data_IF_804283476864
#
_entry.id   IF_804283476864
#
_cell.length_a   1.000
_cell.length_b   1.000
_cell.length_c   1.000
_cell.angle_alpha   90.00
_cell.angle_beta   90.00
_cell.angle_gamma   90.00
#
_symmetry.space_group_name_H-M   'P 1'
#
loop_
_entity.id
_entity.type
_entity.pdbx_description
1 polymer ?
#
# COMPACT_ATOMS: atom_id res chain seq x y z
N UNK A 1 1.63 18.08 -19.98
CA UNK A 1 0.27 18.24 -19.38
C UNK A 1 0.56 18.92 -17.88
N UNK A 2 0.34 19.68 -17.59
CA UNK A 2 0.22 20.56 -16.02
C UNK A 2 -0.40 19.03 -15.11
N UNK A 3 0.10 18.93 -14.19
CA UNK A 3 -0.45 18.41 -13.23
C UNK A 3 0.43 19.08 -11.36
N UNK A 4 -0.33 18.58 -10.36
CA UNK A 4 -0.73 18.81 -9.22
C UNK A 4 -0.42 17.64 -8.09
N UNK A 5 0.01 17.61 -6.82
CA UNK A 5 0.43 17.16 -5.57
C UNK A 5 0.00 16.86 -4.96
N UNK A 6 -1.26 15.85 -4.75
CA UNK A 6 -1.77 15.67 -3.28
C UNK A 6 -0.76 14.77 -2.39
N UNK A 7 -1.63 15.39 -1.47
CA UNK A 7 -0.85 14.88 0.20
C UNK A 7 -2.03 14.17 1.27
N UNK A 8 -1.25 13.15 1.97
CA UNK A 8 -2.22 12.47 2.55
C UNK A 8 -1.93 11.07 3.02
N UNK A 9 -2.98 10.48 4.19
CA UNK A 9 -2.58 9.56 4.95
C UNK A 9 -3.57 8.86 4.47
N UNK A 10 -2.99 7.34 4.88
CA UNK A 10 -3.97 5.96 4.52
C UNK A 10 -4.96 5.71 5.61
N UNK A 11 -6.09 6.08 5.86
CA UNK A 11 -6.30 5.53 7.09
C UNK A 11 -7.20 3.98 6.90
N UNK A 12 -6.96 3.37 7.94
CA UNK A 12 -7.23 1.74 8.07
C UNK A 12 -8.70 1.76 8.61
N UNK A 13 -9.40 0.89 8.09
CA UNK A 13 -10.71 0.65 8.60
C UNK A 13 -11.25 -1.04 8.37
N UNK A 14 -11.68 -1.26 9.42
CA UNK A 14 -12.36 -2.61 9.33
C UNK A 14 -13.17 -2.78 8.26
N UNK A 15 -13.16 -3.95 7.48
CA UNK A 15 -13.99 -4.19 6.26
C UNK A 15 -15.31 -4.49 6.44
N UNK A 16 -15.36 -5.24 7.44
CA UNK A 16 -16.68 -5.48 8.07
C UNK A 16 -17.95 -4.94 8.46
N UNK A 17 -17.02 -3.63 9.20
CA UNK A 17 -17.95 -2.79 10.00
C UNK A 17 -17.97 -0.95 9.98
N UNK A 18 -16.60 -1.03 9.18
CA UNK A 18 -16.28 0.23 8.54
C UNK A 18 -15.72 1.25 9.72
N UNK A 19 -15.67 0.75 10.97
CA UNK A 19 -14.94 1.22 12.01
C UNK A 19 -13.42 1.46 12.22
N UNK A 20 -12.77 2.47 12.43
CA UNK A 20 -11.40 3.15 12.31
C UNK A 20 -10.40 2.73 13.19
N UNK A 21 -9.39 2.01 12.63
CA UNK A 21 -8.71 1.06 13.52
C UNK A 21 -7.34 1.86 13.35
N UNK A 22 -6.60 2.88 12.91
CA UNK A 22 -5.68 3.29 12.34
C UNK A 22 -5.16 4.37 11.28
N UNK A 23 -3.69 4.51 11.01
CA UNK A 23 -3.55 4.98 10.31
C UNK A 23 -1.92 3.60 10.10
N UNK A 24 -1.83 4.05 8.52
CA UNK A 24 -0.51 3.25 7.55
C UNK A 24 0.71 3.82 8.65
N UNK A 25 1.72 3.12 9.42
CA UNK A 25 3.03 3.88 10.28
C UNK A 25 3.75 4.10 9.45
N UNK A 26 4.63 5.59 9.66
CA UNK A 26 5.57 5.58 8.53
C UNK A 26 6.50 5.35 9.33
N UNK A 27 6.55 4.02 10.49
CA UNK A 27 7.90 3.27 10.95
C UNK A 27 7.86 1.80 10.10
N UNK A 28 8.31 1.87 8.93
CA UNK A 28 8.22 0.14 8.01
C UNK A 28 9.75 -0.07 8.37
N UNK A 29 9.76 -0.78 9.04
CA UNK A 29 10.73 -1.96 9.08
C UNK A 29 10.24 -3.41 10.08
N UNK A 30 10.83 -4.72 9.39
CA UNK A 30 11.15 -4.63 8.23
C UNK A 30 9.66 -4.52 7.56
N UNK A 31 8.60 -4.82 8.42
CA UNK A 31 7.24 -4.64 7.54
C UNK A 31 6.27 -3.38 8.01
N UNK A 32 5.29 -3.24 7.66
CA UNK A 32 4.37 -2.23 7.76
C UNK A 32 3.32 -2.39 8.95
N UNK A 33 2.80 -1.32 9.98
CA UNK A 33 2.27 -1.31 10.90
C UNK A 33 1.56 -0.50 10.83
N UNK A 34 0.28 -0.61 11.70
CA UNK A 34 -0.91 0.48 12.03
C UNK A 34 -0.61 1.45 13.01
N UNK A 35 -1.28 2.61 13.17
CA UNK A 35 -0.92 3.22 14.69
C UNK A 35 -2.39 3.81 14.70
N UNK A 36 -2.44 4.37 16.00
CA UNK A 36 -3.92 5.18 16.06
C UNK A 36 -3.51 6.52 16.33
N UNK A 37 -2.28 6.84 16.33
CA UNK A 37 -2.06 8.14 16.13
C UNK A 37 -1.63 8.99 14.58
N UNK A 38 -1.94 10.18 14.17
CA UNK A 38 -1.83 10.71 12.87
C UNK A 38 -0.46 11.23 12.75
N UNK A 39 -0.10 11.50 14.18
CA UNK A 39 1.81 12.46 13.93
C UNK A 39 2.38 11.29 13.71
N UNK A 40 2.23 10.18 13.39
CA UNK A 40 3.53 9.09 13.32
C UNK A 40 2.74 8.24 12.12
N UNK A 41 1.14 8.65 11.40
CA UNK A 41 0.80 8.25 10.35
C UNK A 41 1.84 8.48 9.30
N UNK A 42 2.23 7.45 8.09
CA UNK A 42 2.54 7.54 6.73
C UNK A 42 1.77 8.68 6.05
N UNK A 43 3.04 9.79 5.66
CA UNK A 43 2.84 10.35 4.67
C UNK A 43 2.92 10.49 3.25
N UNK A 44 1.81 10.63 2.82
CA UNK A 44 2.29 9.50 1.08
C UNK A 44 1.82 11.39 0.10
N UNK A 45 2.41 10.82 -0.71
CA UNK A 45 2.17 11.98 -2.18
C UNK A 45 1.67 11.42 -3.56
N UNK A 46 0.54 11.64 -4.08
CA UNK A 46 0.12 11.63 -5.91
C UNK A 46 0.31 12.42 -6.34
N UNK A 47 0.82 12.59 -7.76
CA UNK A 47 0.63 13.55 -8.93
C UNK A 47 -0.33 13.27 -9.99
N UNK A 48 -1.77 13.98 -9.99
CA UNK A 48 -2.31 14.12 -10.94
C UNK A 48 -2.84 15.21 -11.91
N UNK A 49 -2.65 15.06 -12.92
CA UNK A 49 -3.14 16.22 -14.03
C UNK A 49 -4.04 17.01 -13.26
N UNK A 50 -3.78 18.37 -14.06
CA UNK A 50 -4.91 19.56 -13.50
C UNK A 50 -6.39 19.23 -13.61
N UNK A 51 -7.04 19.21 -12.78
CA UNK A 51 -8.79 19.35 -12.57
C UNK A 51 -9.19 17.50 -12.49
N UNK A 52 -8.18 16.62 -12.53
CA UNK A 52 -8.38 14.79 -12.33
C UNK A 52 -8.44 15.16 -10.82
N UNK A 53 -9.86 14.16 -9.97
CA UNK A 53 -9.81 14.20 -8.76
C UNK A 53 -9.71 12.63 -8.51
N UNK A 54 -9.14 11.64 -9.30
CA UNK A 54 -9.13 10.61 -8.93
C UNK A 54 -7.68 9.88 -10.03
N UNK A 55 -6.89 9.23 -9.64
CA UNK A 55 -6.18 8.27 -10.87
C UNK A 55 -5.88 7.05 -10.27
N UNK A 56 -4.98 6.07 -11.29
CA UNK A 56 -5.16 4.14 -11.29
C UNK A 56 -3.78 4.08 -11.46
N UNK A 57 -2.71 3.19 -10.75
CA UNK A 57 -1.39 2.64 -11.65
C UNK A 57 -0.58 3.82 -11.28
N UNK A 58 -0.97 4.78 -9.70
CA UNK A 58 -0.09 5.51 -8.98
C UNK A 58 0.91 4.87 -8.19
N UNK A 59 2.07 5.67 -7.73
CA UNK A 59 2.96 5.19 -7.02
C UNK A 59 2.61 6.42 -6.06
N UNK A 60 2.74 5.73 -4.96
CA UNK A 60 2.64 6.69 -3.68
C UNK A 60 3.77 6.71 -2.67
N UNK A 61 4.46 8.34 -3.11
CA UNK A 61 5.81 8.81 -2.55
C UNK A 61 5.79 9.25 -1.23
N UNK A 62 6.56 8.34 -0.70
CA UNK A 62 6.70 8.56 0.99
C UNK A 62 7.09 10.30 0.95
N UNK A 63 6.77 10.86 2.03
CA UNK A 63 7.19 12.43 2.07
C UNK A 63 7.93 12.66 3.57
N UNK A 64 7.52 11.84 4.32
CA UNK A 64 8.46 11.81 6.06
C UNK A 64 8.35 10.72 6.91
N UNK A 65 8.69 9.65 5.44
CA UNK A 65 9.62 8.49 5.90
C UNK A 65 11.31 8.90 5.78
N UNK A 66 11.58 8.17 6.65
CA UNK A 66 13.34 7.80 6.72
C UNK A 66 13.66 6.61 6.27
N UNK A 67 12.82 5.87 5.80
CA UNK A 67 12.84 4.81 4.45
C UNK A 67 14.08 4.90 3.69
N UNK A 68 15.03 3.71 3.28
CA UNK A 68 15.58 3.42 2.24
C UNK A 68 15.22 3.80 0.47
N UNK A 69 13.97 3.30 0.67
CA UNK A 69 13.33 3.58 -0.41
C UNK A 69 12.20 4.74 -0.48
N UNK A 70 11.91 5.46 -2.46
CA UNK A 70 11.17 6.39 -2.01
C UNK A 70 9.07 6.11 -1.92
N UNK A 71 8.89 4.81 -1.94
CA UNK A 71 7.78 4.57 -2.36
C UNK A 71 6.95 3.77 -1.93
N UNK A 72 5.70 3.59 -1.48
CA UNK A 72 5.38 3.19 -0.75
C UNK A 72 4.10 2.05 -1.47
N UNK A 73 4.47 0.47 -2.08
CA UNK A 73 3.78 -0.50 -2.71
C UNK A 73 3.76 -1.40 -1.82
N UNK A 74 3.92 -2.81 -2.71
CA UNK A 74 3.79 -4.16 -2.39
C UNK A 74 4.96 -5.20 -2.82
N UNK A 75 5.56 -5.98 -2.21
CA UNK A 75 6.33 -6.84 -1.61
C UNK A 75 5.97 -8.16 -1.78
N UNK A 76 6.77 -9.15 -2.01
CA UNK A 76 6.19 -10.45 -2.52
C UNK A 76 7.09 -11.29 -1.39
N UNK A 77 6.49 -12.07 -0.37
CA UNK A 77 7.37 -13.47 0.44
C UNK A 77 6.76 -14.02 0.60
N UNK A 78 5.90 -15.11 -0.59
CA UNK A 78 4.93 -15.94 -0.16
C UNK A 78 3.41 -15.26 0.14
N UNK A 79 3.10 -14.49 0.61
CA UNK A 79 2.10 -13.30 0.77
C UNK A 79 2.81 -12.06 0.12
N UNK A 80 1.53 -11.55 0.25
CA UNK A 80 2.29 -9.46 -0.53
C UNK A 80 2.22 -9.13 1.13
N UNK A 81 3.41 -8.08 1.29
CA UNK A 81 3.56 -7.34 2.41
C UNK A 81 3.95 -6.06 1.92
N UNK A 82 3.43 -5.20 2.43
CA UNK A 82 3.63 -3.03 2.41
C UNK A 82 4.94 -3.14 2.68
N UNK A 83 5.25 -2.46 2.08
CA UNK A 83 6.82 -2.02 1.92
C UNK A 83 6.87 -0.44 1.26
N UNK A 84 8.30 -0.13 2.03
CA UNK A 84 9.26 1.16 0.66
C UNK A 84 9.60 0.13 -0.09
N UNK A 85 9.71 0.70 -1.33
CA UNK A 85 9.94 -0.09 -2.97
C UNK A 85 10.59 1.39 -3.29
N UNK A 86 11.78 0.97 -4.42
CA UNK A 86 11.71 1.59 -5.72
C UNK A 86 10.62 1.50 -6.36
N UNK A 87 10.83 2.61 -7.39
CA UNK A 87 9.37 2.54 -8.24
C UNK A 87 9.35 1.85 -9.55
N UNK A 88 8.64 0.98 -9.59
CA UNK A 88 8.03 0.40 -10.69
C UNK A 88 7.14 1.19 -11.92
N UNK A 89 7.45 0.95 -12.95
CA UNK A 89 6.65 1.54 -13.89
C UNK A 89 5.04 1.05 -13.71
N UNK A 90 3.87 1.88 -14.32
CA UNK A 90 2.86 1.43 -14.07
C UNK A 90 2.31 0.45 -15.50
N UNK A 91 1.83 -0.25 -14.87
CA UNK A 91 1.28 -1.84 -15.75
C UNK A 91 2.00 -2.78 -15.52
N UNK A 92 3.38 -2.47 -15.35
CA UNK A 92 4.59 -3.24 -14.82
C UNK A 92 4.14 -4.84 -14.22
N UNK A 93 4.35 -6.23 -14.76
CA UNK A 93 4.67 -7.00 -13.71
C UNK A 93 5.70 -6.84 -12.57
N UNK A 94 5.56 -7.36 -11.70
CA UNK A 94 6.75 -7.77 -10.90
C UNK A 94 7.78 -7.62 -10.63
N UNK A 95 8.31 -6.44 -10.15
CA UNK A 95 10.08 -6.61 -9.89
C UNK A 95 11.60 -6.82 -9.30
N UNK A 96 12.40 -6.72 -9.46
CA UNK A 96 13.03 -6.71 -8.30
C UNK A 96 14.11 -4.73 -7.95
N UNK A 97 13.45 -4.40 -8.27
CA UNK A 97 14.09 -2.63 -7.94
C UNK A 97 14.79 -2.39 -6.57
N UNK A 98 14.75 -3.25 -5.90
CA UNK A 98 14.54 -2.99 -4.52
C UNK A 98 13.33 -2.60 -3.27
N UNK A 99 13.74 -2.93 -2.13
CA UNK A 99 12.65 -2.70 -1.28
C UNK A 99 13.05 -3.65 -0.06
N UNK A 100 12.48 -3.43 1.50
CA UNK A 100 12.79 -3.28 2.83
C UNK A 100 12.82 -4.96 3.31
N UNK A 101 11.71 -5.49 1.79
CA UNK A 101 11.50 -6.86 2.83
C UNK A 101 12.64 -8.31 2.09
N UNK A 102 13.07 -7.13 0.78
CA UNK A 102 14.54 -8.36 0.29
C UNK A 102 15.58 -8.03 1.24
N UNK A 103 15.43 -7.22 2.45
CA UNK A 103 16.91 -6.85 2.64
C UNK A 103 16.48 -8.10 4.02
N UNK A 104 15.57 -8.26 4.28
CA UNK A 104 14.82 -9.25 5.69
C UNK A 104 14.50 -10.50 5.42
N UNK A 105 14.18 -10.75 4.10
CA UNK A 105 13.99 -12.52 4.06
C UNK A 105 14.04 -13.21 2.73
N UNK A 106 14.85 -12.11 2.06
CA UNK A 106 14.99 -12.60 0.61
C UNK A 106 14.63 -12.01 -0.26
N UNK A 107 14.99 -12.44 -2.03
CA UNK A 107 14.52 -11.71 -2.91
C UNK A 107 13.20 -11.35 -2.82
N UNK A 108 12.75 -10.35 -2.79
CA UNK A 108 11.07 -9.96 -3.02
C UNK A 108 11.26 -9.35 -4.50
N UNK A 109 10.15 -9.73 -5.20
CA UNK A 109 9.46 -8.44 -6.03
C UNK A 109 9.15 -7.96 -5.67
N UNK A 110 8.78 -6.53 -6.11
CA UNK A 110 7.89 -5.47 -5.47
C UNK A 110 7.12 -4.85 -6.95
N UNK A 111 5.81 -3.77 -6.50
CA UNK A 111 5.24 -3.56 -7.30
C UNK A 111 4.89 -2.08 -6.28
N UNK A 112 5.29 -0.66 -6.91
CA UNK A 112 4.62 0.36 -6.32
C UNK A 112 3.68 1.48 -7.28
N UNK A 113 3.52 1.30 -8.55
CA UNK A 113 2.46 1.66 -9.09
C UNK A 113 1.31 1.19 -9.61
N UNK A 114 0.87 0.99 -8.26
CA UNK A 114 -0.29 -0.28 -7.81
C UNK A 114 -1.72 0.61 -7.37
N UNK A 115 -1.48 1.96 -7.14
CA UNK A 115 -2.25 2.31 -6.10
C UNK A 115 -4.20 3.07 -7.36
N UNK A 116 -5.06 2.82 -6.83
CA UNK A 116 -5.79 3.64 -7.19
C UNK A 116 -6.49 4.34 -6.15
N UNK A 117 -6.49 5.92 -6.17
CA UNK A 117 -6.90 7.16 -5.39
C UNK A 117 -7.82 8.12 -6.42
N UNK A 118 -8.93 7.78 -5.24
CA UNK A 118 -9.46 9.13 -5.12
C UNK A 118 -9.94 10.06 -4.21
N UNK A 119 -9.30 11.32 -4.49
CA UNK A 119 -9.75 12.12 -3.31
C UNK A 119 -10.45 12.93 -2.72
N UNK A 120 -11.58 12.53 -3.55
CA UNK A 120 -12.89 13.13 -3.10
C UNK A 120 -13.59 12.11 -2.16
N UNK A 121 -13.85 10.96 -3.00
CA UNK A 121 -14.52 9.85 -2.24
C UNK A 121 -13.75 9.32 -1.33
N UNK A 122 -12.68 9.36 -1.25
CA UNK A 122 -11.22 8.92 -0.61
C UNK A 122 -11.35 7.67 -0.40
N UNK A 123 -11.27 6.86 -1.76
CA UNK A 123 -11.34 5.70 -1.95
C UNK A 123 -9.31 5.16 -2.37
N UNK A 124 -9.22 4.87 -1.50
CA UNK A 124 -7.95 3.91 -2.02
C UNK A 124 -7.84 2.39 -1.95
N UNK A 125 -7.04 1.77 -2.93
CA UNK A 125 -6.69 0.37 -3.27
C UNK A 125 -5.74 -0.09 -3.74
N UNK A 126 -4.46 -0.78 -3.44
CA UNK A 126 -3.55 -1.19 -4.48
C UNK A 126 -4.63 -2.29 -5.35
N UNK A 127 -3.67 -2.92 -6.78
CA UNK A 127 -3.58 -3.80 -7.46
C UNK A 127 -2.44 -4.66 -6.88
N UNK A 128 -2.37 -5.80 -7.72
CA UNK A 128 -1.27 -6.38 -8.10
C UNK A 128 -0.86 -6.85 -9.96
N UNK A 129 -0.40 -6.87 -9.96
CA UNK A 129 -0.28 -6.87 -12.13
C UNK A 129 0.72 -8.68 -11.71
N UNK A 130 0.07 -9.81 -12.07
CA UNK A 130 0.68 -11.12 -12.14
C UNK A 130 1.93 -11.02 -13.56
N UNK A 131 3.03 -11.92 -13.43
CA UNK A 131 3.96 -12.18 -14.27
C UNK A 131 3.38 -12.47 -15.31
N UNK A 132 2.20 -12.93 -16.02
CA UNK A 132 1.61 -12.70 -16.74
C UNK A 132 0.78 -11.52 -17.37
N UNK A 133 1.51 -10.85 -16.60
CA UNK A 133 0.51 -9.35 -17.26
C UNK A 133 -0.93 -9.27 -16.33
N UNK A 134 -1.83 -10.62 -16.11
CA UNK A 134 -2.54 -10.00 -15.54
C UNK A 134 -2.79 -9.15 -14.31
N UNK A 135 -4.05 -8.41 -14.35
CA UNK A 135 -4.84 -7.22 -13.35
C UNK A 135 -4.98 -8.12 -11.84
N UNK A 136 -4.87 -8.85 -10.58
CA UNK A 136 -5.26 -8.90 -9.88
C UNK A 136 -5.64 -8.22 -8.26
N UNK A 137 -7.00 -7.84 -8.09
CA UNK A 137 -7.50 -7.68 -7.14
C UNK A 137 -7.14 -8.17 -6.24
N UNK A 138 -6.37 -7.46 -4.60
CA UNK A 138 -5.78 -7.92 -3.37
C UNK A 138 -6.88 -7.62 -2.64
N UNK A 139 -6.61 -8.54 -1.61
CA UNK A 139 -7.60 -8.73 -0.49
C UNK A 139 -7.04 -8.03 0.44
N UNK A 140 -7.13 -6.74 1.50
CA UNK A 140 -5.96 -5.97 2.63
C UNK A 140 -6.39 -7.14 3.99
N UNK A 141 -5.48 -7.14 5.16
CA UNK A 141 -5.93 -7.56 6.46
C UNK A 141 -4.58 -7.24 7.53
N UNK A 142 -4.95 -7.28 8.46
CA UNK A 142 -3.95 -7.36 9.87
C UNK A 142 -3.84 -8.40 10.30
N UNK A 143 -3.11 -8.98 10.27
CA UNK A 143 -1.93 -10.04 11.12
C UNK A 143 -1.14 -9.70 12.27
N UNK A 144 -1.09 -9.90 13.58
CA UNK A 144 -0.60 -9.96 14.54
C UNK A 144 -0.17 -8.07 14.49
N UNK A 145 -1.34 -7.05 14.13
CA UNK A 145 -0.60 -5.85 13.84
C UNK A 145 0.60 -5.70 12.76
N UNK A 146 0.38 -6.16 11.89
CA UNK A 146 1.09 -6.19 10.40
C UNK A 146 0.19 -6.43 9.20
N UNK A 147 0.50 -5.32 8.47
CA UNK A 147 -0.33 -4.81 6.97
C UNK A 147 0.13 -5.95 6.11
N UNK A 148 -0.93 -6.78 5.23
CA UNK A 148 -0.11 -7.53 4.46
C UNK A 148 -1.81 -7.96 3.41
N UNK A 149 -1.58 -8.13 2.16
CA UNK A 149 -2.22 -8.26 1.34
C UNK A 149 -2.17 -9.51 0.82
N UNK A 150 -2.91 -10.02 0.14
CA UNK A 150 -3.42 -11.01 -0.86
C UNK A 150 -4.83 -11.40 -1.96
N UNK A 151 -4.09 -12.60 -3.10
CA UNK A 151 -5.02 -12.48 -3.98
C UNK A 151 -5.54 -13.48 -3.53
N UNK A 152 -6.07 -14.16 -2.58
CA UNK A 152 -7.08 -15.32 -1.50
C UNK A 152 -6.56 -15.33 -0.59
N UNK A 153 -7.48 -14.65 0.50
CA UNK A 153 -7.51 -14.55 1.61
C UNK A 153 -7.81 -16.04 2.78
N UNK A 154 -8.79 -16.90 2.49
CA UNK A 154 -9.27 -17.84 2.32
C UNK A 154 -8.15 -18.64 2.47
N UNK A 155 -7.27 -19.09 1.62
CA UNK A 155 -5.92 -19.77 1.44
C UNK A 155 -5.45 -19.17 2.22
N UNK A 156 -4.63 -17.70 2.95
CA UNK A 156 -4.12 -17.34 3.71
C UNK A 156 -4.54 -18.11 5.43
N UNK A 157 -5.82 -17.49 5.65
CA UNK A 157 -6.76 -18.07 6.61
C UNK A 157 -6.49 -19.22 7.15
N UNK A 158 -6.24 -20.23 6.02
CA UNK A 158 -6.51 -21.83 6.05
C UNK A 158 -4.68 -21.79 7.04
N UNK A 159 -3.80 -21.59 6.49
CA UNK A 159 -2.57 -21.60 6.95
C UNK A 159 -2.08 -21.12 8.23
N UNK A 160 -2.61 -19.71 7.98
CA UNK A 160 -1.92 -18.73 9.94
C UNK A 160 -3.02 -18.17 10.23
N UNK A 161 -4.61 -18.93 10.19
CA UNK A 161 -5.38 -18.33 11.38
C UNK A 161 -6.39 -16.98 10.88
N UNK A 162 -7.35 -16.84 11.61
CA UNK A 162 -8.14 -15.76 11.35
C UNK A 162 -7.22 -14.38 11.39
N UNK A 163 -7.64 -13.50 10.04
CA UNK A 163 -7.20 -12.38 10.23
C UNK A 163 -8.13 -11.18 10.15
N UNK A 164 -7.83 -10.21 10.36
CA UNK A 164 -8.75 -8.83 10.24
C UNK A 164 -8.70 -8.42 8.85
N UNK A 165 -10.18 -8.50 8.14
CA UNK A 165 -9.89 -7.51 6.84
C UNK A 165 -10.56 -6.54 6.55
N UNK A 166 -9.46 -5.19 6.05
CA UNK A 166 -9.40 -3.99 6.19
C UNK A 166 -9.68 -3.57 4.71
N UNK A 167 -9.88 -2.13 5.03
CA UNK A 167 -10.33 -1.31 3.68
C UNK A 167 -9.07 -0.48 4.39
N UNK A 168 -8.65 0.89 2.90
CA UNK A 168 -7.66 2.00 3.33
C UNK A 168 -8.70 3.03 2.33
N UNK A 169 -8.88 4.51 3.21
CA UNK A 169 -9.25 5.52 2.88
C UNK A 169 -7.96 6.64 2.73
N UNK A 170 -8.32 7.23 1.83
CA UNK A 170 -6.93 8.67 1.53
C UNK A 170 -8.09 9.43 2.22
N UNK A 171 -7.22 10.01 3.56
CA UNK A 171 -7.83 11.41 3.89
C UNK A 171 -6.43 12.46 3.66
N UNK A 172 -6.91 13.98 3.51
CA UNK A 172 -6.06 14.44 3.21
C UNK A 172 -4.94 15.23 4.49
N UNK A 173 -3.53 15.46 4.07
CA UNK A 173 -2.91 15.81 4.76
C UNK A 173 -3.58 17.39 4.85
N UNK A 174 -3.14 17.71 6.16
CA UNK A 174 -3.24 19.29 6.65
C UNK A 174 -1.98 20.19 6.20
#
# INVERSE_FOLDING_TARGET
MPSYTAKGHLLVRNAGDNSVIGYVSKNISPVTSITPDVVVALTVSITLPVGAMRGSQLNLAQVDSSNAFPSFGLAQGGYFYFSSTNDTPAGSSPQEPGNVISDSFGAASSESAIWTIDIVSGTAFPIWINSDGVTAKVQLFIDRNVLHASGDLNAYQAVSGPVTPITFTWVPAV
#
